data_IF_582378121707
#
_entry.id   IF_582378121707
#
_cell.length_a   1.000
_cell.length_b   1.000
_cell.length_c   1.000
_cell.angle_alpha   90.00
_cell.angle_beta   90.00
_cell.angle_gamma   90.00
#
_symmetry.space_group_name_H-M   'P 1'
#
loop_
_entity.id
_entity.type
_entity.pdbx_description
1 polymer ?
#
# COMPACT_ATOMS: atom_id res chain seq x y z
N UNK A 4 -6.54 -37.74 -41.39
CA UNK A 4 -7.37 -37.10 -42.47
C UNK A 4 -8.24 -35.97 -41.92
N UNK A 5 -9.56 -36.22 -41.87
CA UNK A 5 -10.53 -35.35 -41.21
C UNK A 5 -10.55 -35.67 -39.71
N UNK A 6 -9.92 -36.80 -39.37
CA UNK A 6 -9.67 -37.17 -38.00
C UNK A 6 -8.92 -36.02 -37.32
N UNK A 7 -7.77 -35.65 -37.90
CA UNK A 7 -6.81 -34.72 -37.30
C UNK A 7 -7.36 -33.29 -37.20
N UNK A 8 -8.35 -32.94 -38.05
CA UNK A 8 -8.88 -31.59 -38.04
C UNK A 8 -9.72 -31.38 -36.78
N UNK A 9 -10.59 -32.35 -36.49
CA UNK A 9 -11.52 -32.28 -35.37
C UNK A 9 -10.77 -32.36 -34.05
N UNK A 10 -9.53 -32.87 -34.08
CA UNK A 10 -8.69 -32.97 -32.90
C UNK A 10 -8.14 -31.59 -32.58
N UNK A 11 -7.32 -31.09 -33.51
CA UNK A 11 -6.76 -29.76 -33.42
C UNK A 11 -7.85 -28.78 -33.01
N UNK A 12 -9.09 -29.03 -33.46
CA UNK A 12 -10.23 -28.17 -33.13
C UNK A 12 -10.69 -28.37 -31.69
N UNK A 13 -10.68 -29.61 -31.18
CA UNK A 13 -11.06 -29.83 -29.79
C UNK A 13 -9.95 -29.36 -28.83
N UNK A 14 -8.68 -29.47 -29.25
CA UNK A 14 -7.53 -29.04 -28.48
C UNK A 14 -7.59 -27.53 -28.28
N UNK A 15 -7.71 -26.81 -29.39
CA UNK A 15 -7.85 -25.36 -29.39
C UNK A 15 -8.88 -24.93 -28.35
N UNK A 16 -10.07 -25.54 -28.38
CA UNK A 16 -11.15 -25.19 -27.46
C UNK A 16 -10.75 -25.43 -26.00
N UNK A 17 -9.82 -26.36 -25.78
CA UNK A 17 -9.40 -26.71 -24.42
C UNK A 17 -8.12 -25.97 -24.05
N UNK A 18 -7.19 -25.87 -25.00
CA UNK A 18 -5.96 -25.19 -24.67
C UNK A 18 -6.27 -23.72 -24.44
N UNK A 19 -7.41 -23.28 -24.98
CA UNK A 19 -7.92 -21.94 -24.71
C UNK A 19 -8.57 -21.89 -23.32
N UNK A 20 -9.41 -22.88 -23.00
CA UNK A 20 -10.07 -22.97 -21.71
C UNK A 20 -9.06 -22.70 -20.61
N UNK A 21 -7.93 -23.41 -20.68
CA UNK A 21 -6.95 -23.43 -19.61
C UNK A 21 -6.16 -22.13 -19.62
N UNK A 22 -6.25 -21.37 -20.71
CA UNK A 22 -5.50 -20.13 -20.68
C UNK A 22 -6.35 -19.03 -20.06
N UNK A 23 -7.66 -19.09 -20.29
CA UNK A 23 -8.60 -18.17 -19.70
C UNK A 23 -8.62 -18.38 -18.19
N UNK A 24 -8.37 -19.62 -17.77
CA UNK A 24 -8.32 -19.91 -16.35
C UNK A 24 -7.18 -19.09 -15.77
N UNK A 25 -6.00 -19.18 -16.40
CA UNK A 25 -4.84 -18.47 -15.88
C UNK A 25 -5.13 -16.98 -15.75
N UNK A 26 -5.73 -16.38 -16.79
CA UNK A 26 -5.99 -14.95 -16.72
C UNK A 26 -7.01 -14.66 -15.61
N UNK A 27 -8.18 -15.33 -15.58
CA UNK A 27 -9.14 -14.99 -14.55
C UNK A 27 -8.47 -15.02 -13.19
N UNK A 28 -7.68 -16.07 -12.91
CA UNK A 28 -6.96 -16.25 -11.67
C UNK A 28 -6.13 -15.02 -11.33
N UNK A 29 -5.31 -14.55 -12.29
CA UNK A 29 -4.50 -13.36 -12.07
C UNK A 29 -5.41 -12.19 -11.68
N UNK A 30 -6.50 -12.01 -12.44
CA UNK A 30 -7.45 -10.94 -12.14
C UNK A 30 -8.03 -11.12 -10.75
N UNK A 31 -8.47 -12.33 -10.40
CA UNK A 31 -8.87 -12.63 -9.03
C UNK A 31 -7.84 -12.13 -8.01
N UNK A 32 -6.56 -12.45 -8.23
CA UNK A 32 -5.51 -12.05 -7.31
C UNK A 32 -5.42 -10.53 -7.20
N UNK A 33 -5.25 -9.86 -8.34
CA UNK A 33 -5.26 -8.41 -8.33
C UNK A 33 -6.39 -7.89 -7.43
N UNK A 34 -7.61 -8.48 -7.53
CA UNK A 34 -8.76 -8.06 -6.72
C UNK A 34 -8.56 -8.33 -5.23
N UNK A 35 -8.28 -9.59 -4.87
CA UNK A 35 -7.82 -9.95 -3.53
C UNK A 35 -6.74 -9.00 -3.02
N UNK A 36 -5.55 -8.96 -3.65
CA UNK A 36 -4.52 -8.07 -3.13
C UNK A 36 -5.07 -6.66 -2.97
N UNK A 37 -5.78 -6.15 -3.99
CA UNK A 37 -6.17 -4.75 -3.96
C UNK A 37 -7.17 -4.47 -2.86
N UNK A 38 -8.04 -5.45 -2.59
CA UNK A 38 -9.05 -5.30 -1.56
C UNK A 38 -8.37 -5.37 -0.20
N UNK A 39 -7.68 -6.50 0.07
CA UNK A 39 -6.87 -6.69 1.27
C UNK A 39 -5.95 -5.49 1.53
N UNK A 40 -5.34 -4.96 0.48
CA UNK A 40 -4.46 -3.82 0.68
C UNK A 40 -5.22 -2.62 1.23
N UNK A 41 -6.25 -2.14 0.52
CA UNK A 41 -6.97 -0.95 0.93
C UNK A 41 -7.43 -1.08 2.37
N UNK A 42 -7.96 -2.26 2.70
CA UNK A 42 -8.42 -2.56 4.05
C UNK A 42 -7.31 -2.25 5.07
N UNK A 43 -6.21 -3.02 5.02
CA UNK A 43 -5.04 -2.85 5.88
C UNK A 43 -4.66 -1.37 6.01
N UNK A 44 -4.66 -0.63 4.90
CA UNK A 44 -4.49 0.83 4.99
C UNK A 44 -5.50 1.43 5.96
N UNK A 45 -6.80 1.26 5.71
CA UNK A 45 -7.82 1.84 6.57
C UNK A 45 -7.56 1.49 8.05
N UNK A 46 -7.42 0.19 8.37
CA UNK A 46 -7.11 -0.22 9.74
C UNK A 46 -5.93 0.58 10.33
N UNK A 47 -4.77 0.55 9.66
CA UNK A 47 -3.56 1.21 10.13
C UNK A 47 -3.79 2.71 10.27
N UNK A 48 -4.49 3.31 9.29
CA UNK A 48 -4.80 4.73 9.37
C UNK A 48 -5.61 5.01 10.63
N UNK A 49 -6.47 4.06 11.01
CA UNK A 49 -7.39 4.32 12.07
C UNK A 49 -6.63 4.32 13.38
N UNK A 50 -5.95 3.20 13.67
CA UNK A 50 -5.04 3.09 14.81
C UNK A 50 -4.25 4.38 14.98
N UNK A 51 -3.57 4.84 13.92
CA UNK A 51 -2.71 6.00 14.06
C UNK A 51 -3.55 7.19 14.50
N UNK A 52 -4.64 7.43 13.77
CA UNK A 52 -5.51 8.56 14.10
C UNK A 52 -5.93 8.45 15.56
N UNK A 53 -6.27 7.22 15.99
CA UNK A 53 -6.68 6.96 17.36
C UNK A 53 -5.59 7.44 18.31
N UNK A 54 -4.37 6.91 18.15
CA UNK A 54 -3.26 7.21 19.04
C UNK A 54 -2.92 8.71 19.04
N UNK A 55 -3.04 9.35 17.89
CA UNK A 55 -2.80 10.78 17.85
C UNK A 55 -3.82 11.50 18.73
N UNK A 56 -5.07 11.03 18.67
CA UNK A 56 -6.10 11.67 19.46
C UNK A 56 -5.85 11.44 20.95
N UNK A 57 -5.42 10.22 21.32
CA UNK A 57 -5.02 9.95 22.69
C UNK A 57 -3.82 10.83 23.08
N UNK A 58 -2.88 11.05 22.15
CA UNK A 58 -1.79 11.96 22.50
C UNK A 58 -2.38 13.35 22.73
N UNK A 59 -3.25 13.80 21.81
CA UNK A 59 -3.87 15.10 21.98
C UNK A 59 -4.56 15.18 23.35
N UNK A 60 -5.16 14.08 23.79
CA UNK A 60 -5.99 14.15 24.98
C UNK A 60 -5.19 14.00 26.28
N UNK A 61 -4.32 12.98 26.34
CA UNK A 61 -3.46 12.77 27.47
C UNK A 61 -2.56 13.99 27.72
N UNK A 62 -2.50 14.92 26.74
CA UNK A 62 -1.66 16.10 26.82
C UNK A 62 -2.41 17.28 27.44
N UNK A 63 -3.63 17.54 26.96
CA UNK A 63 -4.48 18.57 27.55
C UNK A 63 -4.61 18.29 29.05
N UNK A 64 -4.68 16.99 29.40
CA UNK A 64 -4.84 16.63 30.79
C UNK A 64 -3.58 17.01 31.54
N UNK A 65 -2.41 16.58 31.05
CA UNK A 65 -1.20 16.87 31.80
C UNK A 65 -1.04 18.37 32.01
N UNK A 66 -1.29 19.15 30.93
CA UNK A 66 -1.36 20.61 30.97
C UNK A 66 -2.06 21.08 32.24
N UNK A 67 -3.28 20.61 32.45
CA UNK A 67 -4.13 21.04 33.54
C UNK A 67 -3.52 20.70 34.90
N UNK A 68 -2.95 19.49 35.07
CA UNK A 68 -2.39 19.10 36.37
C UNK A 68 -1.21 19.99 36.73
N UNK A 69 -0.52 20.46 35.70
CA UNK A 69 0.55 21.40 35.98
C UNK A 69 -0.09 22.75 36.30
N UNK A 70 -0.84 23.29 35.32
CA UNK A 70 -1.50 24.57 35.41
C UNK A 70 -2.07 24.75 36.81
N UNK A 71 -2.58 23.64 37.38
CA UNK A 71 -3.21 23.65 38.69
C UNK A 71 -2.14 23.53 39.78
N UNK A 72 -1.31 22.48 39.71
CA UNK A 72 -0.29 22.29 40.73
C UNK A 72 0.52 23.58 40.94
N UNK A 73 0.44 24.46 39.95
CA UNK A 73 1.20 25.69 39.92
C UNK A 73 0.40 26.79 40.60
N UNK A 74 -0.92 26.80 40.36
CA UNK A 74 -1.74 27.86 40.94
C UNK A 74 -1.93 27.62 42.43
N UNK A 75 -1.71 26.36 42.85
CA UNK A 75 -1.56 26.01 44.25
C UNK A 75 -0.39 26.80 44.85
N UNK A 76 0.80 26.63 44.25
CA UNK A 76 2.00 27.30 44.68
C UNK A 76 1.82 28.82 44.73
N UNK A 77 1.18 29.39 43.70
CA UNK A 77 0.81 30.79 43.74
C UNK A 77 0.04 31.09 45.03
N UNK A 78 -1.04 30.33 45.27
CA UNK A 78 -1.82 30.57 46.47
C UNK A 78 -0.93 30.45 47.71
N UNK A 79 -0.18 29.34 47.81
CA UNK A 79 0.65 29.07 48.96
C UNK A 79 1.53 30.28 49.24
N UNK A 80 1.85 31.05 48.20
CA UNK A 80 2.63 32.26 48.37
C UNK A 80 1.80 33.43 48.86
N UNK A 81 0.80 33.83 48.04
CA UNK A 81 -0.08 34.97 48.30
C UNK A 81 -0.70 34.86 49.71
N UNK A 82 -0.73 33.64 50.28
CA UNK A 82 -1.26 33.40 51.62
C UNK A 82 -0.11 33.06 52.56
N UNK A 83 -0.28 32.00 53.38
CA UNK A 83 0.62 31.66 54.46
C UNK A 83 2.10 31.83 54.12
N UNK B 4 8.72 35.48 44.30
CA UNK B 4 8.43 34.10 43.80
C UNK B 4 7.07 34.00 43.10
N UNK B 5 6.24 35.02 43.30
CA UNK B 5 4.96 35.07 42.63
C UNK B 5 5.17 35.21 41.12
N UNK B 6 5.73 36.36 40.70
CA UNK B 6 5.85 36.66 39.27
C UNK B 6 6.51 35.48 38.57
N UNK B 7 7.49 34.85 39.24
CA UNK B 7 8.13 33.67 38.69
C UNK B 7 7.07 32.69 38.20
N UNK B 8 6.10 32.40 39.06
CA UNK B 8 5.16 31.34 38.81
C UNK B 8 4.14 31.80 37.78
N UNK B 9 3.75 33.07 37.85
CA UNK B 9 2.89 33.63 36.83
C UNK B 9 3.46 33.32 35.44
N UNK B 10 4.80 33.24 35.36
CA UNK B 10 5.52 33.05 34.12
C UNK B 10 5.49 31.59 33.70
N UNK B 11 5.93 30.70 34.60
CA UNK B 11 5.86 29.28 34.33
C UNK B 11 4.49 28.95 33.73
N UNK B 12 3.43 29.52 34.30
CA UNK B 12 2.09 29.42 33.72
C UNK B 12 2.09 29.82 32.24
N UNK B 13 2.39 31.10 31.94
CA UNK B 13 2.29 31.57 30.55
C UNK B 13 3.11 30.70 29.59
N UNK B 14 4.17 30.06 30.10
CA UNK B 14 5.07 29.26 29.29
C UNK B 14 4.38 27.95 28.96
N UNK B 15 3.91 27.28 30.01
CA UNK B 15 3.14 26.06 29.90
C UNK B 15 2.00 26.28 28.89
N UNK B 16 1.37 27.46 28.95
CA UNK B 16 0.23 27.72 28.09
C UNK B 16 0.64 27.69 26.63
N UNK B 17 1.76 28.34 26.28
CA UNK B 17 1.99 28.58 24.86
C UNK B 17 2.86 27.46 24.25
N UNK B 18 3.47 26.64 25.10
CA UNK B 18 4.17 25.44 24.64
C UNK B 18 3.13 24.43 24.20
N UNK B 19 1.92 24.61 24.73
CA UNK B 19 0.83 23.69 24.47
C UNK B 19 0.19 23.97 23.10
N UNK B 20 -0.16 25.23 22.82
CA UNK B 20 -0.79 25.55 21.54
C UNK B 20 0.05 24.96 20.41
N UNK B 21 1.37 25.18 20.52
CA UNK B 21 2.37 24.73 19.56
C UNK B 21 2.34 23.20 19.37
N UNK B 22 2.37 22.46 20.49
CA UNK B 22 2.44 21.01 20.36
C UNK B 22 1.09 20.47 19.86
N UNK B 23 0.01 21.14 20.24
CA UNK B 23 -1.31 20.89 19.69
C UNK B 23 -1.28 20.98 18.17
N UNK B 24 -0.79 22.09 17.62
CA UNK B 24 -0.84 22.29 16.18
C UNK B 24 -0.10 21.14 15.51
N UNK B 25 1.10 20.85 16.03
CA UNK B 25 1.96 19.87 15.41
C UNK B 25 1.21 18.55 15.28
N UNK B 26 0.60 18.10 16.40
CA UNK B 26 -0.06 16.80 16.41
C UNK B 26 -1.18 16.85 15.39
N UNK B 27 -1.82 18.02 15.29
CA UNK B 27 -2.91 18.12 14.36
C UNK B 27 -2.34 17.98 12.96
N UNK B 28 -1.08 18.36 12.78
CA UNK B 28 -0.56 18.32 11.43
C UNK B 28 -0.21 16.87 11.08
N UNK B 29 0.39 16.15 12.02
CA UNK B 29 0.71 14.76 11.73
C UNK B 29 -0.58 14.11 11.29
N UNK B 30 -1.63 14.24 12.11
CA UNK B 30 -2.94 13.68 11.80
C UNK B 30 -3.43 14.06 10.41
N UNK B 31 -3.25 15.32 10.01
CA UNK B 31 -3.66 15.78 8.68
C UNK B 31 -3.00 14.92 7.60
N UNK B 32 -1.69 14.76 7.71
CA UNK B 32 -0.91 14.01 6.74
C UNK B 32 -1.31 12.54 6.80
N UNK B 33 -1.48 12.02 8.02
CA UNK B 33 -1.99 10.67 8.14
C UNK B 33 -3.25 10.52 7.30
N UNK B 34 -4.08 11.55 7.27
CA UNK B 34 -5.28 11.50 6.44
C UNK B 34 -4.87 11.54 4.97
N UNK B 35 -4.29 12.66 4.54
CA UNK B 35 -3.85 12.84 3.16
C UNK B 35 -3.18 11.58 2.59
N UNK B 36 -2.27 10.89 3.32
CA UNK B 36 -1.60 9.76 2.69
C UNK B 36 -2.64 8.74 2.29
N UNK B 37 -3.55 8.43 3.20
CA UNK B 37 -4.42 7.27 2.99
C UNK B 37 -5.34 7.49 1.79
N UNK B 38 -5.79 8.72 1.57
CA UNK B 38 -6.66 8.93 0.42
C UNK B 38 -5.86 8.84 -0.87
N UNK B 39 -4.85 9.64 -0.98
CA UNK B 39 -3.88 9.37 -2.04
C UNK B 39 -3.48 7.92 -2.29
N UNK B 40 -3.08 7.20 -1.21
CA UNK B 40 -2.67 5.82 -1.31
C UNK B 40 -3.80 4.95 -1.84
N UNK B 41 -5.00 5.08 -1.26
CA UNK B 41 -6.11 4.21 -1.63
C UNK B 41 -6.56 4.54 -3.05
N UNK B 42 -6.54 5.84 -3.39
CA UNK B 42 -6.73 6.24 -4.76
C UNK B 42 -5.81 5.39 -5.67
N UNK B 43 -4.49 5.55 -5.51
CA UNK B 43 -3.52 4.89 -6.36
C UNK B 43 -3.76 3.37 -6.41
N UNK B 44 -3.94 2.74 -5.24
CA UNK B 44 -4.18 1.29 -5.28
C UNK B 44 -5.35 0.99 -6.22
N UNK B 45 -6.41 1.82 -6.15
CA UNK B 45 -7.64 1.60 -6.92
C UNK B 45 -7.34 1.79 -8.41
N UNK B 46 -6.84 2.98 -8.75
CA UNK B 46 -6.42 3.32 -10.10
C UNK B 46 -5.69 2.14 -10.72
N UNK B 47 -4.71 1.62 -9.99
CA UNK B 47 -3.80 0.67 -10.59
C UNK B 47 -4.51 -0.67 -10.77
N UNK B 48 -5.25 -1.09 -9.74
CA UNK B 48 -6.07 -2.28 -9.85
C UNK B 48 -6.89 -2.20 -11.15
N UNK B 49 -7.44 -1.01 -11.42
CA UNK B 49 -8.26 -0.88 -12.60
C UNK B 49 -7.40 -1.11 -13.83
N UNK B 50 -6.36 -0.28 -14.01
CA UNK B 50 -5.49 -0.38 -15.17
C UNK B 50 -5.07 -1.83 -15.41
N UNK B 51 -4.82 -2.61 -14.34
CA UNK B 51 -4.38 -3.99 -14.54
C UNK B 51 -5.57 -4.86 -14.94
N UNK B 52 -6.72 -4.62 -14.28
CA UNK B 52 -7.88 -5.43 -14.62
C UNK B 52 -8.27 -5.19 -16.08
N UNK B 53 -7.97 -3.97 -16.59
CA UNK B 53 -8.29 -3.58 -17.95
C UNK B 53 -7.40 -4.31 -18.96
N UNK B 54 -6.10 -4.41 -18.67
CA UNK B 54 -5.24 -5.00 -19.67
C UNK B 54 -5.48 -6.51 -19.65
N UNK B 55 -5.71 -7.01 -18.45
CA UNK B 55 -6.08 -8.41 -18.35
C UNK B 55 -7.32 -8.66 -19.20
N UNK B 56 -8.29 -7.73 -19.15
CA UNK B 56 -9.45 -7.85 -20.00
C UNK B 56 -9.03 -7.91 -21.47
N UNK B 57 -8.17 -6.97 -21.92
CA UNK B 57 -7.78 -6.90 -23.33
C UNK B 57 -7.09 -8.19 -23.80
N UNK B 58 -6.29 -8.80 -22.93
CA UNK B 58 -5.71 -10.06 -23.31
C UNK B 58 -6.82 -11.05 -23.62
N UNK B 59 -7.80 -11.17 -22.71
CA UNK B 59 -8.93 -12.07 -22.95
C UNK B 59 -9.60 -11.71 -24.29
N UNK B 60 -9.98 -10.46 -24.47
CA UNK B 60 -10.78 -10.10 -25.63
C UNK B 60 -10.05 -10.50 -26.90
N UNK B 61 -8.75 -10.15 -26.95
CA UNK B 61 -7.90 -10.34 -28.12
C UNK B 61 -7.75 -11.83 -28.42
N UNK B 62 -7.60 -12.63 -27.38
CA UNK B 62 -7.42 -14.06 -27.57
C UNK B 62 -8.76 -14.68 -27.97
N UNK B 63 -9.86 -14.26 -27.33
CA UNK B 63 -11.15 -14.76 -27.77
C UNK B 63 -11.37 -14.46 -29.25
N UNK B 64 -11.10 -13.23 -29.70
CA UNK B 64 -11.43 -12.94 -31.08
C UNK B 64 -10.62 -13.86 -31.99
N UNK B 65 -9.34 -14.06 -31.68
CA UNK B 65 -8.49 -14.92 -32.51
C UNK B 65 -9.00 -16.37 -32.44
N UNK B 66 -9.62 -16.73 -31.32
CA UNK B 66 -10.16 -18.07 -31.25
C UNK B 66 -11.31 -18.16 -32.25
N UNK B 67 -12.25 -17.20 -32.12
CA UNK B 67 -13.48 -17.20 -32.88
C UNK B 67 -13.14 -17.25 -34.37
N UNK B 68 -12.17 -16.42 -34.77
CA UNK B 68 -11.76 -16.31 -36.16
C UNK B 68 -11.20 -17.64 -36.62
N UNK B 69 -10.34 -18.22 -35.76
CA UNK B 69 -9.64 -19.43 -36.14
C UNK B 69 -10.61 -20.59 -36.15
N UNK B 70 -11.46 -20.68 -35.11
CA UNK B 70 -12.52 -21.69 -35.13
C UNK B 70 -13.29 -21.60 -36.45
N UNK B 71 -13.83 -20.42 -36.72
CA UNK B 71 -14.59 -20.18 -37.94
C UNK B 71 -13.86 -20.74 -39.17
N UNK B 72 -12.53 -20.55 -39.21
CA UNK B 72 -11.68 -20.96 -40.31
C UNK B 72 -11.68 -22.48 -40.44
N UNK B 73 -11.51 -23.17 -39.31
CA UNK B 73 -11.26 -24.60 -39.38
C UNK B 73 -12.59 -25.33 -39.43
N UNK B 74 -13.65 -24.62 -39.02
CA UNK B 74 -15.03 -25.08 -39.19
C UNK B 74 -15.33 -25.19 -40.69
N UNK B 75 -14.84 -24.21 -41.48
CA UNK B 75 -15.09 -24.11 -42.91
C UNK B 75 -14.48 -25.30 -43.64
N UNK B 76 -13.19 -25.58 -43.41
CA UNK B 76 -12.53 -26.80 -43.88
C UNK B 76 -13.33 -28.03 -43.48
N UNK B 77 -13.82 -28.03 -42.23
CA UNK B 77 -14.54 -29.16 -41.68
C UNK B 77 -15.73 -29.52 -42.56
N UNK B 78 -16.43 -28.51 -43.08
CA UNK B 78 -17.55 -28.74 -43.99
C UNK B 78 -17.05 -29.12 -45.39
N UNK B 79 -16.02 -28.41 -45.89
CA UNK B 79 -15.51 -28.60 -47.25
C UNK B 79 -14.67 -29.87 -47.34
N UNK B 80 -14.56 -30.58 -46.20
CA UNK B 80 -13.86 -31.85 -46.13
C UNK B 80 -14.87 -32.97 -45.92
N UNK B 81 -16.01 -32.64 -45.29
CA UNK B 81 -17.15 -33.54 -45.17
C UNK B 81 -17.64 -33.95 -46.56
N UNK B 82 -17.45 -33.08 -47.56
CA UNK B 82 -17.56 -33.41 -48.98
C UNK B 82 -16.44 -32.70 -49.74
N UNK B 83 -16.75 -31.46 -50.19
CA UNK B 83 -15.82 -30.56 -50.87
C UNK B 83 -15.05 -31.25 -51.99
N UNK C 4 -6.48 -26.66 -50.60
CA UNK C 4 -6.67 -26.55 -49.11
C UNK C 4 -5.36 -26.48 -48.34
N UNK C 5 -4.25 -26.59 -49.07
CA UNK C 5 -2.99 -26.28 -48.45
C UNK C 5 -3.03 -24.80 -48.07
N UNK C 6 -3.37 -23.95 -49.05
CA UNK C 6 -3.25 -22.52 -48.87
C UNK C 6 -3.96 -22.11 -47.59
N UNK C 7 -5.13 -22.69 -47.35
CA UNK C 7 -5.92 -22.48 -46.14
C UNK C 7 -5.03 -22.64 -44.91
N UNK C 8 -4.32 -23.77 -44.85
CA UNK C 8 -3.57 -24.09 -43.67
C UNK C 8 -2.31 -23.25 -43.66
N UNK C 9 -1.72 -23.01 -44.83
CA UNK C 9 -0.61 -22.06 -44.88
C UNK C 9 -1.06 -20.71 -44.32
N UNK C 10 -2.37 -20.50 -44.23
CA UNK C 10 -2.94 -19.22 -43.80
C UNK C 10 -3.14 -19.19 -42.29
N UNK C 11 -3.88 -20.18 -41.78
CA UNK C 11 -3.93 -20.43 -40.35
C UNK C 11 -2.55 -20.24 -39.71
N UNK C 12 -1.55 -20.98 -40.21
CA UNK C 12 -0.19 -20.83 -39.71
C UNK C 12 0.14 -19.35 -39.52
N UNK C 13 0.09 -18.56 -40.60
CA UNK C 13 0.51 -17.18 -40.52
C UNK C 13 -0.32 -16.40 -39.49
N UNK C 14 -1.57 -16.83 -39.25
CA UNK C 14 -2.47 -16.07 -38.39
C UNK C 14 -2.02 -16.26 -36.95
N UNK C 15 -1.98 -17.53 -36.55
CA UNK C 15 -1.35 -17.96 -35.32
C UNK C 15 -0.03 -17.20 -35.08
N UNK C 16 0.83 -17.11 -36.10
CA UNK C 16 2.12 -16.49 -35.88
C UNK C 16 1.89 -15.04 -35.45
N UNK C 17 0.97 -14.36 -36.11
CA UNK C 17 0.79 -12.93 -35.90
C UNK C 17 -0.05 -12.62 -34.67
N UNK C 18 -0.98 -13.51 -34.32
CA UNK C 18 -1.78 -13.30 -33.12
C UNK C 18 -0.84 -13.33 -31.93
N UNK C 19 0.19 -14.19 -32.03
CA UNK C 19 0.99 -14.52 -30.87
C UNK C 19 1.93 -13.37 -30.49
N UNK C 20 2.48 -12.65 -31.46
CA UNK C 20 3.35 -11.53 -31.11
C UNK C 20 2.55 -10.50 -30.31
N UNK C 21 1.31 -10.25 -30.74
CA UNK C 21 0.44 -9.26 -30.13
C UNK C 21 0.20 -9.60 -28.66
N UNK C 22 -0.06 -10.89 -28.41
CA UNK C 22 -0.46 -11.31 -27.07
C UNK C 22 0.78 -11.36 -26.18
N UNK C 23 1.94 -11.64 -26.78
CA UNK C 23 3.22 -11.50 -26.10
C UNK C 23 3.38 -10.07 -25.59
N UNK C 24 3.31 -9.10 -26.52
CA UNK C 24 3.53 -7.72 -26.14
C UNK C 24 2.63 -7.34 -24.95
N UNK C 25 1.33 -7.57 -25.09
CA UNK C 25 0.35 -7.16 -24.10
C UNK C 25 0.70 -7.70 -22.73
N UNK C 26 1.25 -8.93 -22.68
CA UNK C 26 1.55 -9.59 -21.43
C UNK C 26 2.85 -9.00 -20.89
N UNK C 27 3.83 -8.82 -21.77
CA UNK C 27 4.98 -8.01 -21.41
C UNK C 27 4.47 -6.78 -20.68
N UNK C 28 3.69 -5.97 -21.39
CA UNK C 28 3.45 -4.61 -20.92
C UNK C 28 2.74 -4.65 -19.56
N UNK C 29 1.74 -5.51 -19.45
CA UNK C 29 1.14 -5.78 -18.15
C UNK C 29 2.24 -5.90 -17.10
N UNK C 30 3.19 -6.81 -17.34
CA UNK C 30 4.27 -7.03 -16.38
C UNK C 30 5.12 -5.77 -16.17
N UNK C 31 5.44 -5.04 -17.24
CA UNK C 31 6.13 -3.78 -17.06
C UNK C 31 5.42 -2.92 -16.01
N UNK C 32 4.08 -2.87 -16.07
CA UNK C 32 3.33 -2.03 -15.14
C UNK C 32 3.45 -2.57 -13.73
N UNK C 33 3.26 -3.89 -13.58
CA UNK C 33 3.42 -4.51 -12.28
C UNK C 33 4.73 -4.04 -11.67
N UNK C 34 5.78 -3.96 -12.48
CA UNK C 34 7.03 -3.43 -11.99
C UNK C 34 6.86 -1.97 -11.57
N UNK C 35 6.58 -1.07 -12.53
CA UNK C 35 6.46 0.33 -12.13
C UNK C 35 5.55 0.59 -10.92
N UNK C 36 4.40 -0.10 -10.79
CA UNK C 36 3.53 0.25 -9.67
C UNK C 36 4.28 0.03 -8.37
N UNK C 37 4.95 -1.12 -8.24
CA UNK C 37 5.55 -1.49 -6.95
C UNK C 37 6.66 -0.50 -6.60
N UNK C 38 7.29 0.07 -7.65
CA UNK C 38 8.33 1.07 -7.46
C UNK C 38 7.73 2.36 -6.91
N UNK C 39 6.67 2.88 -7.56
CA UNK C 39 5.85 3.94 -6.95
C UNK C 39 5.36 3.61 -5.53
N UNK C 40 4.55 2.55 -5.38
CA UNK C 40 4.00 2.20 -4.08
C UNK C 40 5.09 2.24 -3.03
N UNK C 41 6.15 1.44 -3.24
CA UNK C 41 7.22 1.30 -2.28
C UNK C 41 7.87 2.67 -2.05
N UNK C 42 8.30 3.31 -3.13
CA UNK C 42 8.95 4.60 -2.99
C UNK C 42 8.10 5.52 -2.13
N UNK C 43 6.81 5.67 -2.45
CA UNK C 43 6.09 6.73 -1.77
C UNK C 43 5.62 6.31 -0.36
N UNK C 44 5.41 5.01 -0.11
CA UNK C 44 5.29 4.60 1.28
C UNK C 44 6.46 5.21 2.05
N UNK C 45 7.68 4.96 1.54
CA UNK C 45 8.91 5.26 2.26
C UNK C 45 9.01 6.75 2.54
N UNK C 46 8.74 7.56 1.51
CA UNK C 46 8.61 9.00 1.68
C UNK C 46 7.71 9.31 2.87
N UNK C 47 6.62 8.56 3.02
CA UNK C 47 5.59 8.94 3.98
C UNK C 47 6.07 8.65 5.39
N UNK C 48 6.47 7.39 5.63
CA UNK C 48 7.09 6.93 6.86
C UNK C 48 8.15 7.95 7.31
N UNK C 49 8.94 8.39 6.33
CA UNK C 49 9.95 9.36 6.67
C UNK C 49 9.26 10.64 7.13
N UNK C 50 8.40 11.20 6.28
CA UNK C 50 7.72 12.42 6.67
C UNK C 50 7.12 12.29 8.07
N UNK C 51 6.40 11.19 8.37
CA UNK C 51 5.73 11.12 9.67
C UNK C 51 6.76 10.93 10.76
N UNK C 52 7.73 10.04 10.49
CA UNK C 52 8.77 9.80 11.50
C UNK C 52 9.45 11.12 11.89
N UNK C 53 9.73 12.00 10.90
CA UNK C 53 10.33 13.30 11.17
C UNK C 53 9.45 14.10 12.14
N UNK C 54 8.16 14.23 11.83
CA UNK C 54 7.28 15.08 12.59
C UNK C 54 7.09 14.56 14.00
N UNK C 55 7.00 13.23 14.13
CA UNK C 55 6.86 12.68 15.46
C UNK C 55 8.08 13.09 16.25
N UNK C 56 9.23 13.04 15.58
CA UNK C 56 10.49 13.40 16.19
C UNK C 56 10.40 14.84 16.69
N UNK C 57 9.92 15.77 15.85
CA UNK C 57 9.86 17.17 16.24
C UNK C 57 8.93 17.38 17.43
N UNK C 58 7.82 16.63 17.48
CA UNK C 58 6.98 16.65 18.67
C UNK C 58 7.84 16.35 19.90
N UNK C 59 8.68 15.32 19.77
CA UNK C 59 9.62 15.00 20.85
C UNK C 59 10.53 16.19 21.14
N UNK C 60 11.15 16.76 20.11
CA UNK C 60 12.14 17.76 20.46
C UNK C 60 11.43 18.92 21.15
N UNK C 61 10.33 19.38 20.55
CA UNK C 61 9.60 20.54 21.04
C UNK C 61 9.18 20.32 22.50
N UNK C 62 8.75 19.10 22.81
CA UNK C 62 8.41 18.82 24.20
C UNK C 62 9.70 18.70 25.02
N UNK C 63 10.69 17.94 24.55
CA UNK C 63 11.88 17.78 25.37
C UNK C 63 12.44 19.13 25.81
N UNK C 64 12.55 20.09 24.90
CA UNK C 64 13.23 21.31 25.29
C UNK C 64 12.35 22.13 26.24
N UNK C 65 11.03 22.09 26.02
CA UNK C 65 10.13 22.82 26.91
C UNK C 65 10.27 22.26 28.33
N UNK C 66 10.55 20.96 28.40
CA UNK C 66 10.72 20.34 29.68
C UNK C 66 11.99 20.90 30.31
N UNK C 67 13.07 20.91 29.51
CA UNK C 67 14.37 21.39 29.95
C UNK C 67 14.20 22.80 30.50
N UNK C 68 13.53 23.65 29.71
CA UNK C 68 13.34 25.05 30.06
C UNK C 68 12.54 25.19 31.34
N UNK C 69 11.45 24.42 31.44
CA UNK C 69 10.63 24.47 32.65
C UNK C 69 11.41 23.87 33.80
N UNK C 70 12.03 22.71 33.60
CA UNK C 70 12.80 22.12 34.69
C UNK C 70 13.75 23.17 35.27
N UNK C 71 14.53 23.81 34.39
CA UNK C 71 15.53 24.79 34.79
C UNK C 71 14.91 25.91 35.65
N UNK C 72 13.70 26.33 35.25
CA UNK C 72 13.01 27.43 35.89
C UNK C 72 12.60 27.07 37.31
N UNK C 73 12.15 25.82 37.50
CA UNK C 73 11.61 25.41 38.78
C UNK C 73 12.75 24.84 39.63
N UNK C 74 13.84 24.45 38.97
CA UNK C 74 15.04 24.08 39.72
C UNK C 74 15.54 25.30 40.50
N UNK C 75 15.44 26.49 39.87
CA UNK C 75 15.93 27.72 40.45
C UNK C 75 15.16 28.09 41.72
N UNK C 76 13.82 28.14 41.63
CA UNK C 76 12.97 28.42 42.78
C UNK C 76 13.34 27.48 43.91
N UNK C 77 13.59 26.21 43.55
CA UNK C 77 13.94 25.19 44.52
C UNK C 77 15.13 25.65 45.36
N UNK C 78 16.12 26.27 44.72
CA UNK C 78 17.28 26.78 45.43
C UNK C 78 16.92 28.03 46.24
N UNK C 79 16.21 28.97 45.61
CA UNK C 79 15.94 30.29 46.18
C UNK C 79 14.83 30.19 47.22
N UNK C 80 14.36 28.97 47.47
CA UNK C 80 13.41 28.69 48.53
C UNK C 80 14.10 27.86 49.60
N UNK C 81 15.07 27.05 49.19
CA UNK C 81 15.89 26.27 50.10
C UNK C 81 16.81 27.18 50.91
N UNK C 82 16.75 28.49 50.62
CA UNK C 82 17.25 29.55 51.48
C UNK C 82 16.29 30.74 51.41
N UNK C 83 16.55 31.67 50.49
CA UNK C 83 15.74 32.87 50.36
C UNK C 83 16.46 33.94 49.57
N UNK D 4 4.58 23.85 50.72
CA UNK D 4 5.55 24.97 50.48
C UNK D 4 6.63 24.59 49.45
N UNK D 5 7.75 24.06 49.96
CA UNK D 5 8.80 23.51 49.12
C UNK D 5 8.46 22.05 48.82
N UNK D 6 7.67 21.46 49.72
CA UNK D 6 7.01 20.18 49.56
C UNK D 6 6.40 20.08 48.17
N UNK D 7 5.52 21.04 47.85
CA UNK D 7 4.66 21.02 46.69
C UNK D 7 5.40 21.41 45.40
N UNK D 8 6.66 21.84 45.52
CA UNK D 8 7.45 22.23 44.34
C UNK D 8 8.16 21.00 43.76
N UNK D 9 8.60 20.11 44.64
CA UNK D 9 9.26 18.88 44.23
C UNK D 9 8.26 17.84 43.73
N UNK D 10 6.97 18.01 44.07
CA UNK D 10 5.90 17.13 43.61
C UNK D 10 5.63 17.42 42.13
N UNK D 11 5.24 18.67 41.89
CA UNK D 11 5.11 19.25 40.57
C UNK D 11 6.38 18.96 39.76
N UNK D 12 7.55 18.88 40.42
CA UNK D 12 8.76 18.57 39.67
C UNK D 12 8.88 17.07 39.40
N UNK D 13 8.33 16.23 40.26
CA UNK D 13 8.33 14.80 39.96
C UNK D 13 7.18 14.44 39.02
N UNK D 14 6.15 15.31 38.96
CA UNK D 14 5.02 15.17 38.06
C UNK D 14 5.48 15.33 36.61
N UNK D 15 5.91 16.55 36.29
CA UNK D 15 6.43 16.89 34.98
C UNK D 15 7.43 15.84 34.51
N UNK D 16 8.34 15.44 35.40
CA UNK D 16 9.37 14.46 35.09
C UNK D 16 8.78 13.08 34.81
N UNK D 17 7.52 12.85 35.23
CA UNK D 17 6.87 11.56 35.06
C UNK D 17 5.83 11.66 33.97
N UNK D 18 5.17 12.81 33.90
CA UNK D 18 4.10 13.00 32.95
C UNK D 18 4.71 13.04 31.56
N UNK D 19 5.99 13.39 31.51
CA UNK D 19 6.77 13.40 30.29
C UNK D 19 7.10 11.96 29.88
N UNK D 20 7.47 11.13 30.86
CA UNK D 20 7.74 9.72 30.61
C UNK D 20 6.60 9.10 29.84
N UNK D 21 5.37 9.42 30.27
CA UNK D 21 4.17 8.82 29.72
C UNK D 21 3.94 9.35 28.31
N UNK D 22 4.27 10.63 28.08
CA UNK D 22 3.99 11.22 26.78
C UNK D 22 4.99 10.72 25.75
N UNK D 23 6.24 10.53 26.19
CA UNK D 23 7.27 9.95 25.35
C UNK D 23 6.89 8.53 24.96
N UNK D 24 6.60 7.69 25.97
CA UNK D 24 6.11 6.36 25.68
C UNK D 24 5.06 6.44 24.58
N UNK D 25 4.08 7.32 24.73
CA UNK D 25 3.01 7.39 23.75
C UNK D 25 3.56 7.69 22.36
N UNK D 26 4.32 8.80 22.23
CA UNK D 26 4.86 9.16 20.94
C UNK D 26 5.76 8.05 20.42
N UNK D 27 6.52 7.38 21.31
CA UNK D 27 7.39 6.28 20.91
C UNK D 27 6.57 5.18 20.25
N UNK D 28 5.56 4.66 20.98
CA UNK D 28 4.61 3.70 20.45
C UNK D 28 4.18 4.11 19.04
N UNK D 29 3.65 5.33 18.88
CA UNK D 29 3.15 5.71 17.57
C UNK D 29 4.20 5.39 16.51
N UNK D 30 5.39 5.97 16.68
CA UNK D 30 6.45 5.81 15.69
C UNK D 30 6.85 4.34 15.55
N UNK D 31 6.86 3.58 16.64
CA UNK D 31 7.01 2.14 16.50
C UNK D 31 6.03 1.62 15.45
N UNK D 32 4.76 2.01 15.55
CA UNK D 32 3.74 1.42 14.69
C UNK D 32 3.96 1.85 13.25
N UNK D 33 4.17 3.14 13.05
CA UNK D 33 4.50 3.61 11.72
C UNK D 33 5.56 2.70 11.11
N UNK D 34 6.54 2.24 11.91
CA UNK D 34 7.63 1.36 11.50
C UNK D 34 7.14 -0.01 11.00
N UNK D 35 6.46 -0.77 11.88
CA UNK D 35 5.85 -2.04 11.52
C UNK D 35 4.92 -1.93 10.31
N UNK D 36 3.99 -0.96 10.30
CA UNK D 36 3.15 -0.80 9.13
C UNK D 36 4.01 -0.68 7.87
N UNK D 37 4.99 0.25 7.86
CA UNK D 37 5.63 0.47 6.57
C UNK D 37 6.37 -0.78 6.13
N UNK D 38 6.98 -1.44 7.12
CA UNK D 38 7.73 -2.67 6.91
C UNK D 38 6.78 -3.75 6.41
N UNK D 39 5.72 -4.01 7.19
CA UNK D 39 4.63 -4.89 6.82
C UNK D 39 4.10 -4.64 5.40
N UNK D 40 3.98 -3.38 5.04
CA UNK D 40 3.46 -3.10 3.72
C UNK D 40 4.48 -3.56 2.69
N UNK D 41 5.65 -3.02 2.79
CA UNK D 41 6.63 -3.18 1.73
C UNK D 41 6.77 -4.65 1.40
N UNK D 42 6.76 -5.49 2.45
CA UNK D 42 6.78 -6.93 2.29
C UNK D 42 5.65 -7.35 1.35
N UNK D 43 4.41 -7.12 1.81
CA UNK D 43 3.20 -7.44 1.06
C UNK D 43 3.34 -6.98 -0.39
N UNK D 44 3.84 -5.76 -0.64
CA UNK D 44 3.96 -5.31 -2.02
C UNK D 44 4.93 -6.23 -2.76
N UNK D 45 6.09 -6.50 -2.16
CA UNK D 45 7.08 -7.31 -2.85
C UNK D 45 6.47 -8.67 -3.18
N UNK D 46 5.92 -9.34 -2.16
CA UNK D 46 5.28 -10.65 -2.30
C UNK D 46 4.27 -10.70 -3.45
N UNK D 47 3.35 -9.73 -3.50
CA UNK D 47 2.31 -9.73 -4.52
C UNK D 47 2.92 -9.36 -5.88
N UNK D 48 3.88 -8.41 -5.89
CA UNK D 48 4.53 -8.05 -7.13
C UNK D 48 5.20 -9.27 -7.74
N UNK D 49 5.65 -10.16 -6.86
CA UNK D 49 6.38 -11.35 -7.28
C UNK D 49 5.46 -12.42 -7.81
N UNK D 50 4.47 -12.80 -6.99
CA UNK D 50 3.41 -13.74 -7.38
C UNK D 50 2.83 -13.32 -8.73
N UNK D 51 2.61 -12.01 -8.94
CA UNK D 51 2.05 -11.58 -10.21
C UNK D 51 3.09 -11.80 -11.29
N UNK D 52 4.25 -11.19 -11.11
CA UNK D 52 5.30 -11.27 -12.12
C UNK D 52 5.48 -12.73 -12.53
N UNK D 53 5.15 -13.60 -11.58
CA UNK D 53 5.35 -15.03 -11.73
C UNK D 53 4.26 -15.60 -12.64
N UNK D 54 2.98 -15.32 -12.30
CA UNK D 54 1.86 -15.83 -13.07
C UNK D 54 1.88 -15.35 -14.52
N UNK D 55 2.41 -14.15 -14.74
CA UNK D 55 2.41 -13.62 -16.09
C UNK D 55 3.46 -14.40 -16.90
N UNK D 56 4.59 -14.71 -16.24
CA UNK D 56 5.62 -15.47 -16.92
C UNK D 56 5.07 -16.83 -17.32
N UNK D 57 4.30 -17.46 -16.41
CA UNK D 57 3.64 -18.72 -16.71
C UNK D 57 2.71 -18.53 -17.91
N UNK D 58 2.07 -17.36 -17.99
CA UNK D 58 1.13 -17.14 -19.08
C UNK D 58 1.88 -17.10 -20.42
N UNK D 59 3.00 -16.39 -20.51
CA UNK D 59 3.72 -16.46 -21.77
C UNK D 59 4.07 -17.93 -22.06
N UNK D 60 4.72 -18.60 -21.10
CA UNK D 60 5.17 -19.97 -21.30
C UNK D 60 4.01 -20.84 -21.82
N UNK D 61 2.95 -20.94 -21.02
CA UNK D 61 1.82 -21.78 -21.34
C UNK D 61 1.21 -21.39 -22.68
N UNK D 62 1.61 -20.23 -23.24
CA UNK D 62 1.07 -19.71 -24.49
C UNK D 62 1.95 -20.14 -25.67
N UNK D 63 3.26 -19.87 -25.57
CA UNK D 63 4.26 -20.43 -26.46
C UNK D 63 3.98 -21.91 -26.76
N UNK D 64 3.73 -22.68 -25.70
CA UNK D 64 3.51 -24.10 -25.88
C UNK D 64 2.20 -24.33 -26.61
N UNK D 65 1.12 -23.64 -26.23
CA UNK D 65 -0.11 -23.85 -26.98
C UNK D 65 0.15 -23.58 -28.46
N UNK D 66 0.81 -22.44 -28.75
CA UNK D 66 1.19 -22.07 -30.11
C UNK D 66 1.81 -23.26 -30.82
N UNK D 67 2.93 -23.73 -30.28
CA UNK D 67 3.72 -24.76 -30.94
C UNK D 67 2.87 -26.00 -31.20
N UNK D 68 2.09 -26.45 -30.21
CA UNK D 68 1.19 -27.59 -30.37
C UNK D 68 0.23 -27.37 -31.54
N UNK D 69 -0.31 -26.16 -31.64
CA UNK D 69 -1.16 -25.87 -32.77
C UNK D 69 -0.34 -25.98 -34.05
N UNK D 70 0.66 -25.10 -34.18
CA UNK D 70 1.49 -25.02 -35.37
C UNK D 70 1.81 -26.42 -35.85
N UNK D 71 2.30 -27.23 -34.91
CA UNK D 71 2.69 -28.59 -35.22
C UNK D 71 1.46 -29.38 -35.65
N UNK D 72 0.33 -29.22 -34.94
CA UNK D 72 -0.81 -30.00 -35.36
C UNK D 72 -1.30 -29.58 -36.74
N UNK D 73 -1.07 -28.31 -37.09
CA UNK D 73 -1.53 -27.79 -38.36
C UNK D 73 -0.65 -28.37 -39.46
N UNK D 74 0.67 -28.37 -39.23
CA UNK D 74 1.62 -28.79 -40.26
C UNK D 74 1.39 -30.26 -40.61
N UNK D 75 0.97 -31.04 -39.59
CA UNK D 75 0.53 -32.42 -39.75
C UNK D 75 -0.54 -32.50 -40.84
N UNK D 76 -1.60 -31.69 -40.70
CA UNK D 76 -2.68 -31.60 -41.67
C UNK D 76 -2.13 -31.19 -43.02
N UNK D 77 -1.43 -30.06 -43.07
CA UNK D 77 -0.88 -29.59 -44.33
C UNK D 77 -0.12 -30.74 -45.00
N UNK D 78 0.53 -31.60 -44.21
CA UNK D 78 1.26 -32.70 -44.83
C UNK D 78 0.30 -33.82 -45.22
N UNK D 79 -0.63 -34.19 -44.34
CA UNK D 79 -1.66 -35.16 -44.67
C UNK D 79 -2.25 -34.84 -46.03
N UNK D 80 -2.25 -33.56 -46.38
CA UNK D 80 -2.78 -33.13 -47.65
C UNK D 80 -1.77 -33.43 -48.75
N UNK D 81 -0.60 -32.78 -48.70
CA UNK D 81 0.45 -32.88 -49.71
C UNK D 81 0.77 -34.33 -50.10
N UNK D 82 0.39 -35.28 -49.23
CA UNK D 82 0.65 -36.69 -49.39
C UNK D 82 -0.67 -37.44 -49.56
N UNK D 83 -0.94 -38.43 -48.69
CA UNK D 83 -2.03 -39.37 -48.88
C UNK D 83 -3.39 -38.69 -48.92
#
# INVERSE_FOLDING_TARGET
>A
GPGGVEALEDALAQIKSVNNALQERVEAVAADVRTFSEGYIKAIEEHRDKLLQQLDDIRIQRETALQLQKAQLEQLLADMRTGVE
>B
GPGGVEALEDALAQIKSVNNALQERVEAVAADVRTFSEGYIKAIEEHRDKLLQQLDDIRIQRETALQLQKAQLEQLLADMRTGVE
>C
GPGGVEALEDALAQIKSVNNALQERVEAVAADVRTFSEGYIKAIEEHRDKLLQQLDDIRIQRETALQLQKAQLEQLLADMRTGVE
>D
GPGGVEALEDALAQIKSVNNALQERVEAVAADVRTFSEGYIKAIEEHRDKLLQQLDDIRIQRETALQLQKAQLEQLLADMRTGVE
#
